data_IF_399437067341
#
_entry.id   IF_399437067341
#
_cell.length_a   1.000
_cell.length_b   1.000
_cell.length_c   1.000
_cell.angle_alpha   90.00
_cell.angle_beta   90.00
_cell.angle_gamma   90.00
#
_symmetry.space_group_name_H-M   'P 1'
#
loop_
_entity.id
_entity.type
_entity.pdbx_description
1 polymer ?
#
# COMPACT_ATOMS: atom_id res chain seq x y z
N UNK A 1 58.94 -14.20 19.63
CA UNK A 1 58.05 -13.43 19.88
C UNK A 1 56.75 -13.42 19.15
N UNK A 2 55.71 -13.01 19.90
CA UNK A 2 54.30 -13.03 19.19
C UNK A 2 53.53 -11.89 18.56
N UNK A 3 53.31 -12.25 17.25
CA UNK A 3 52.68 -11.44 16.72
C UNK A 3 51.14 -11.78 16.50
N UNK A 4 50.26 -11.67 17.14
CA UNK A 4 49.17 -11.46 16.76
C UNK A 4 48.56 -10.52 16.31
N UNK A 5 48.41 -10.45 14.95
CA UNK A 5 47.89 -9.08 14.54
C UNK A 5 46.09 -9.05 14.20
N UNK A 6 45.64 -9.36 15.64
CA UNK A 6 44.13 -8.72 15.74
C UNK A 6 43.92 -6.95 15.35
N UNK A 7 43.18 -7.29 13.91
CA UNK A 7 42.46 -6.09 13.18
C UNK A 7 41.21 -6.75 12.61
N UNK A 8 40.20 -6.38 14.19
CA UNK A 8 39.21 -6.68 13.62
C UNK A 8 38.42 -5.70 13.01
N UNK A 9 37.66 -6.08 11.87
CA UNK A 9 36.96 -5.73 10.94
C UNK A 9 36.31 -4.29 11.19
N UNK A 10 36.01 -2.86 10.76
CA UNK A 10 35.26 -1.93 11.17
C UNK A 10 33.60 -2.40 11.05
N UNK A 11 33.02 -2.54 12.45
CA UNK A 11 31.49 -2.39 12.33
C UNK A 11 31.05 -0.93 11.51
N UNK A 12 30.88 -0.76 9.77
CA UNK A 12 30.37 0.18 9.53
C UNK A 12 28.57 -0.10 9.99
N UNK A 13 28.03 0.43 10.58
CA UNK A 13 26.37 0.45 10.81
C UNK A 13 26.08 2.03 10.69
N UNK A 14 25.44 2.36 10.01
CA UNK A 14 24.84 3.40 10.54
C UNK A 14 24.84 4.13 8.98
N UNK A 15 23.55 4.51 8.42
CA UNK A 15 23.17 5.26 7.32
C UNK A 15 21.81 5.23 6.43
N UNK A 16 20.84 5.47 7.07
CA UNK A 16 20.03 6.87 6.89
C UNK A 16 20.80 8.05 7.33
N UNK A 17 21.35 8.92 6.01
CA UNK A 17 21.61 10.05 6.57
C UNK A 17 20.75 11.20 5.45
N UNK A 18 20.12 11.69 6.02
CA UNK A 18 18.87 12.46 5.17
C UNK A 18 17.67 12.48 6.06
N UNK A 19 16.33 12.59 5.58
CA UNK A 19 15.43 12.75 6.51
C UNK A 19 15.09 11.10 6.92
N UNK A 20 14.31 10.93 8.50
CA UNK A 20 14.45 9.80 9.27
C UNK A 20 13.06 9.61 9.08
N UNK A 21 12.24 10.44 8.89
CA UNK A 21 10.52 9.55 8.36
C UNK A 21 10.48 8.39 7.85
N UNK A 22 9.29 7.37 8.35
CA UNK A 22 9.20 5.99 8.14
C UNK A 22 10.30 5.28 8.52
N UNK A 23 11.17 5.90 9.97
CA UNK A 23 12.70 4.83 10.16
C UNK A 23 12.04 4.61 11.81
N UNK A 24 12.96 3.13 11.89
CA UNK A 24 12.27 2.37 13.52
C UNK A 24 13.85 2.42 13.95
N UNK A 25 14.22 2.72 15.46
CA UNK A 25 15.46 2.22 15.78
C UNK A 25 16.07 0.39 16.26
N UNK A 26 16.69 -0.37 15.73
CA UNK A 26 16.65 -1.46 16.00
C UNK A 26 18.25 -1.56 16.65
N UNK A 27 18.37 -2.86 17.20
CA UNK A 27 19.59 -2.94 17.97
C UNK A 27 21.01 -2.82 16.77
N UNK A 28 20.43 -2.93 15.97
CA UNK A 28 21.83 -3.18 14.78
C UNK A 28 21.53 -1.47 14.14
N UNK A 29 20.65 -0.49 14.90
CA UNK A 29 20.43 0.95 14.07
C UNK A 29 19.39 1.25 13.79
N UNK A 30 19.27 2.10 12.97
CA UNK A 30 18.04 3.21 12.32
C UNK A 30 17.57 2.16 10.74
N UNK A 31 16.89 1.45 10.75
CA UNK A 31 16.28 0.36 9.20
C UNK A 31 14.77 1.76 9.07
N UNK A 32 13.99 1.45 7.75
CA UNK A 32 13.02 1.85 7.28
C UNK A 32 12.29 0.72 7.84
N UNK A 33 10.88 0.77 8.60
CA UNK A 33 9.71 0.19 8.95
C UNK A 33 9.16 0.20 7.71
N UNK A 34 8.59 -1.29 7.86
CA UNK A 34 7.58 -2.20 6.69
C UNK A 34 6.52 -1.17 6.42
N UNK A 35 6.12 -0.12 6.88
CA UNK A 35 5.34 1.12 6.17
C UNK A 35 5.80 1.93 5.38
N UNK A 36 7.57 1.95 5.22
CA UNK A 36 7.84 2.80 4.46
C UNK A 36 7.80 2.46 2.91
N UNK A 37 7.67 0.97 2.79
CA UNK A 37 7.52 0.85 1.32
C UNK A 37 6.28 -0.30 0.94
N UNK A 38 5.54 0.01 2.09
CA UNK A 38 4.16 -0.83 1.70
C UNK A 38 2.96 -0.79 0.74
N UNK A 39 3.32 0.99 0.48
CA UNK A 39 2.38 0.96 -1.01
C UNK A 39 2.99 1.20 -2.08
N UNK A 40 2.56 1.04 -3.08
CA UNK A 40 3.04 1.64 -4.38
C UNK A 40 3.07 2.86 -5.19
N UNK A 41 4.27 2.96 -6.07
CA UNK A 41 4.29 4.49 -6.48
C UNK A 41 3.02 4.48 -7.21
N UNK A 42 3.22 6.07 -7.74
CA UNK A 42 1.89 6.92 -8.69
C UNK A 42 2.29 6.47 -10.19
N UNK A 43 3.43 6.66 -10.30
CA UNK A 43 3.98 6.37 -11.67
C UNK A 43 4.88 5.41 -11.75
N UNK A 44 5.42 5.27 -12.90
CA UNK A 44 6.25 3.43 -13.16
C UNK A 44 7.26 4.22 -12.37
N UNK A 45 7.61 2.55 -11.72
CA UNK A 45 9.39 2.72 -11.08
C UNK A 45 10.46 3.03 -11.82
N UNK A 46 10.21 2.70 -12.86
CA UNK A 46 11.43 2.90 -14.06
C UNK A 46 11.22 4.40 -14.18
N UNK A 47 10.04 5.44 -14.17
CA UNK A 47 10.04 6.72 -14.08
C UNK A 47 10.81 7.34 -12.87
N UNK A 48 9.96 6.34 -11.67
CA UNK A 48 10.14 7.29 -10.28
C UNK A 48 12.39 7.07 -10.28
N UNK A 49 12.74 5.93 -10.86
CA UNK A 49 14.24 6.05 -11.05
C UNK A 49 15.04 6.88 -11.37
N UNK A 50 14.36 7.83 -12.58
CA UNK A 50 14.78 8.80 -13.08
C UNK A 50 15.30 9.82 -12.61
N UNK A 51 13.64 10.04 -11.88
CA UNK A 51 13.52 11.35 -10.58
C UNK A 51 14.35 10.93 -9.53
N UNK A 52 14.28 10.21 -8.79
CA UNK A 52 14.76 10.34 -7.27
C UNK A 52 15.95 9.22 -7.66
N UNK A 53 17.23 9.12 -8.43
CA UNK A 53 18.09 8.40 -8.54
C UNK A 53 18.86 8.00 -7.00
N UNK A 54 19.52 6.54 -7.37
CA UNK A 54 19.84 6.55 -6.40
C UNK A 54 20.97 6.98 -5.41
N UNK A 55 21.21 7.42 -4.45
CA UNK A 55 22.61 7.72 -3.76
C UNK A 55 23.76 6.99 -4.22
N UNK A 56 24.73 7.70 -5.14
CA UNK A 56 25.69 7.34 -5.45
C UNK A 56 25.75 5.85 -5.65
N UNK A 57 24.92 4.67 -6.05
CA UNK A 57 24.90 3.26 -5.95
C UNK A 57 24.55 2.71 -4.79
N UNK A 58 23.60 2.84 -4.17
CA UNK A 58 23.30 2.48 -2.99
C UNK A 58 21.70 2.17 -3.52
N UNK A 59 21.24 0.93 -2.83
CA UNK A 59 19.52 0.56 -2.96
C UNK A 59 19.05 1.59 -2.44
N UNK A 60 17.64 0.89 -3.64
CA UNK A 60 16.52 2.03 -2.77
C UNK A 60 15.84 1.58 -1.47
N UNK A 61 15.52 2.03 -0.54
CA UNK A 61 14.86 2.05 0.57
C UNK A 61 13.86 0.67 0.63
N UNK A 62 14.02 -0.36 1.50
CA UNK A 62 13.31 -1.15 1.45
C UNK A 62 13.11 -1.66 3.69
N UNK A 63 12.11 -2.54 3.36
CA UNK A 63 11.54 -2.90 4.85
C UNK A 63 13.03 -3.50 5.66
N UNK A 64 13.44 -3.13 6.68
CA UNK A 64 14.34 -3.11 7.59
C UNK A 64 16.02 -3.30 7.04
N UNK A 65 16.10 -2.81 5.91
CA UNK A 65 16.92 -2.00 5.27
C UNK A 65 17.87 -0.75 5.81
N UNK A 66 18.61 -0.09 5.81
CA UNK A 66 19.24 0.88 6.13
C UNK A 66 19.87 1.54 4.98
N UNK A 67 19.99 1.73 3.38
CA UNK A 67 20.57 2.56 2.88
C UNK A 67 20.13 3.97 2.12
N UNK A 68 20.56 4.37 2.28
CA UNK A 68 20.45 6.32 2.01
C UNK A 68 19.31 6.15 1.55
N UNK A 69 18.53 7.11 1.31
CA UNK A 69 17.36 7.76 0.91
C UNK A 69 17.85 8.53 -0.01
N UNK A 70 17.38 8.61 -1.70
CA UNK A 70 17.52 9.42 -2.68
C UNK A 70 17.35 10.91 -2.24
N UNK A 71 18.12 11.59 -2.37
CA UNK A 71 19.14 13.10 -1.78
C UNK A 71 17.52 13.54 -2.63
N UNK A 72 17.31 13.14 -3.91
CA UNK A 72 16.20 14.50 -4.21
C UNK A 72 14.97 14.06 -3.94
N UNK A 73 15.08 12.60 -2.98
CA UNK A 73 13.08 12.30 -2.36
C UNK A 73 12.92 13.74 -1.27
N UNK A 74 14.33 14.55 -0.67
CA UNK A 74 13.70 15.25 0.17
C UNK A 74 14.82 16.64 0.16
N UNK A 75 15.45 16.81 -0.71
CA UNK A 75 16.01 18.03 -0.81
C UNK A 75 16.05 18.23 -2.53
N UNK A 76 16.43 19.60 -2.75
CA UNK A 76 16.94 20.61 -4.24
C UNK A 76 18.21 20.89 -3.95
N UNK A 77 18.77 20.74 -2.99
CA UNK A 77 19.89 20.87 -2.68
C UNK A 77 21.20 19.53 -2.76
N UNK A 78 22.30 20.12 -3.62
CA UNK A 78 23.20 18.76 -3.95
C UNK A 78 24.07 18.36 -3.33
N UNK A 79 24.32 19.60 -1.92
CA UNK A 79 25.54 19.62 -1.27
C UNK A 79 24.87 18.54 -0.11
N UNK A 80 26.36 17.72 0.77
CA UNK A 80 26.06 17.23 1.96
C UNK A 80 26.59 17.51 2.89
N UNK A 81 25.90 17.71 3.92
CA UNK A 81 24.63 17.20 4.40
C UNK A 81 23.38 18.10 3.45
N UNK A 82 22.78 17.74 2.67
CA UNK A 82 21.84 18.51 1.82
C UNK A 82 20.38 18.88 3.30
N UNK A 83 19.95 20.12 2.67
CA UNK A 83 18.88 21.14 3.63
C UNK A 83 17.79 20.17 3.11
N UNK A 84 16.73 19.71 4.21
CA UNK A 84 15.27 19.04 3.72
C UNK A 84 14.55 20.26 3.07
N UNK A 85 13.86 20.04 1.94
CA UNK A 85 12.83 20.87 1.15
C UNK A 85 11.67 19.89 1.16
N UNK A 86 10.56 20.44 2.01
CA UNK A 86 9.43 20.39 2.03
C UNK A 86 8.35 19.99 1.00
N UNK A 87 8.67 20.51 -0.01
CA UNK A 87 7.71 20.82 -1.79
C UNK A 87 8.50 19.64 -2.36
N UNK A 88 9.76 19.41 -2.23
CA UNK A 88 10.31 18.16 -2.69
C UNK A 88 9.86 16.88 -2.39
N UNK A 89 9.76 17.02 -0.75
CA UNK A 89 9.39 15.75 -0.33
C UNK A 89 7.79 15.42 -0.27
N UNK A 90 7.03 16.52 -0.60
CA UNK A 90 5.61 16.47 -0.41
C UNK A 90 5.61 15.86 -2.26
N UNK A 91 6.54 16.15 -3.16
CA UNK A 91 6.38 15.64 -4.56
C UNK A 91 6.81 14.63 -4.44
N UNK A 92 7.81 13.57 -3.57
CA UNK A 92 8.22 12.40 -3.92
C UNK A 92 6.80 11.59 -2.98
N UNK A 93 6.38 12.01 -1.96
CA UNK A 93 5.52 11.33 -1.60
C UNK A 93 4.01 11.18 -2.28
N UNK A 94 3.42 12.51 -3.17
CA UNK A 94 2.75 11.93 -3.83
C UNK A 94 3.04 11.32 -5.07
N UNK A 95 4.59 11.21 -5.65
CA UNK A 95 4.77 10.11 -6.91
C UNK A 95 5.62 9.24 -7.06
N UNK A 96 6.13 8.78 -5.75
CA UNK A 96 7.00 7.80 -5.62
C UNK A 96 7.36 7.88 -4.55
N UNK A 97 6.16 7.64 -3.26
CA UNK A 97 6.19 7.35 -1.90
C UNK A 97 6.90 5.92 -1.75
N UNK A 98 6.78 4.54 -2.57
CA UNK A 98 7.24 3.47 -2.47
C UNK A 98 9.12 3.68 -2.60
N UNK A 99 9.53 4.19 -3.76
CA UNK A 99 10.72 3.99 -4.18
C UNK A 99 11.24 5.35 -3.36
N UNK A 100 10.82 5.70 -2.37
CA UNK A 100 11.53 7.05 -1.69
C UNK A 100 11.64 6.95 -0.02
N UNK A 101 10.69 5.47 0.34
CA UNK A 101 10.45 5.13 1.76
C UNK A 101 9.64 6.35 2.26
N UNK A 102 8.59 7.05 1.74
CA UNK A 102 7.76 7.39 2.41
C UNK A 102 6.33 7.25 2.46
N UNK A 103 6.32 5.71 2.20
CA UNK A 103 4.82 5.19 2.22
C UNK A 103 3.69 5.58 3.50
N UNK A 104 4.46 5.04 4.72
CA UNK A 104 4.26 5.61 6.03
C UNK A 104 3.56 6.77 5.74
N UNK A 105 3.87 8.36 5.49
CA UNK A 105 3.48 9.66 5.00
C UNK A 105 2.22 10.05 4.07
N UNK A 106 2.10 8.95 3.25
CA UNK A 106 0.81 8.65 2.43
C UNK A 106 -0.23 8.85 3.38
N UNK A 107 -1.46 9.40 2.92
CA UNK A 107 -2.92 9.52 3.35
C UNK A 107 -3.00 8.29 4.21
N UNK A 108 -3.09 7.52 3.13
CA UNK A 108 -3.76 6.24 2.71
C UNK A 108 -3.10 4.72 3.61
N UNK A 109 -1.27 5.74 4.36
CA UNK A 109 -1.15 4.49 5.30
C UNK A 109 -0.40 5.14 6.66
N UNK A 110 -0.81 6.21 6.70
CA UNK A 110 -0.57 7.49 7.90
C UNK A 110 -1.46 7.20 8.72
N UNK A 111 -1.26 5.60 9.22
CA UNK A 111 -2.21 5.12 10.91
C UNK A 111 -1.13 4.33 11.55
N UNK A 112 -1.84 3.11 12.24
CA UNK A 112 -1.53 2.44 13.32
C UNK A 112 -2.38 1.42 12.67
N UNK A 113 -1.69 -0.17 12.97
CA UNK A 113 -2.74 -1.49 12.80
C UNK A 113 -3.16 -1.32 14.18
N UNK A 114 -4.34 -1.97 14.70
CA UNK A 114 -4.51 -2.46 15.58
C UNK A 114 -4.09 -3.34 16.40
N UNK A 115 -4.08 -4.67 15.58
CA UNK A 115 -3.66 -6.11 15.72
C UNK A 115 -4.61 -6.79 16.84
N UNK A 116 -5.63 -6.58 17.23
CA UNK A 116 -6.28 -6.88 18.71
C UNK A 116 -6.80 -8.22 17.74
N UNK A 117 -7.66 -8.40 16.62
CA UNK A 117 -8.58 -9.89 15.98
C UNK A 117 -7.81 -10.15 14.93
N UNK A 118 -7.15 -9.17 14.22
CA UNK A 118 -6.27 -10.13 13.21
C UNK A 118 -4.47 -9.58 13.29
N UNK A 119 -3.94 -10.87 13.06
CA UNK A 119 -2.56 -10.78 13.16
C UNK A 119 -2.52 -10.26 11.24
N UNK A 120 -2.21 -8.84 11.39
CA UNK A 120 -1.95 -8.00 11.02
C UNK A 120 -0.51 -8.35 9.23
N UNK A 121 0.08 -8.90 9.89
CA UNK A 121 2.12 -9.13 9.58
C UNK A 121 1.10 -10.21 8.56
N UNK A 122 -0.02 -11.24 8.75
CA UNK A 122 -0.52 -12.45 7.60
C UNK A 122 -1.57 -11.93 6.76
N UNK A 123 -1.88 -10.83 6.65
CA UNK A 123 -2.79 -10.21 6.05
C UNK A 123 -2.04 -9.70 4.58
N UNK A 124 -2.27 -10.39 3.47
CA UNK A 124 -1.82 -10.07 2.23
C UNK A 124 -2.84 -8.94 1.17
N UNK A 125 -2.06 -8.70 0.61
CA UNK A 125 -2.48 -7.65 -0.32
C UNK A 125 -3.94 -8.04 -1.05
N UNK A 126 -3.79 -9.14 -1.84
CA UNK A 126 -4.82 -9.58 -1.97
C UNK A 126 -6.41 -9.86 -1.28
N UNK A 127 -6.47 -9.95 0.01
CA UNK A 127 -7.22 -9.77 0.85
C UNK A 127 -7.34 -8.33 1.43
N UNK A 128 -6.77 -7.79 1.36
CA UNK A 128 -7.66 -6.10 1.37
C UNK A 128 -8.44 -5.72 0.29
N UNK A 129 -7.73 -6.07 -1.10
CA UNK A 129 -8.63 -6.21 -2.06
C UNK A 129 -10.23 -6.71 -2.05
N UNK A 130 -10.32 -8.11 -1.13
CA UNK A 130 -11.45 -8.43 -1.84
C UNK A 130 -12.35 -7.54 -0.17
N UNK A 131 -13.47 -7.79 -1.20
CA UNK A 131 -14.47 -7.18 -0.27
C UNK A 131 -15.52 -7.68 1.15
N UNK A 132 -15.19 -8.70 1.08
CA UNK A 132 -15.17 -9.09 2.27
C UNK A 132 -14.21 -9.20 3.33
N UNK A 133 -13.08 -8.85 3.08
CA UNK A 133 -12.31 -8.44 4.35
C UNK A 133 -12.59 -7.07 4.80
N UNK A 134 -13.06 -6.28 3.68
CA UNK A 134 -12.90 -4.63 4.02
C UNK A 134 -12.96 -4.05 5.24
N UNK A 135 -13.98 -4.63 5.89
CA UNK A 135 -14.83 -3.56 7.00
C UNK A 135 -13.77 -4.15 7.68
N UNK A 136 -13.55 -5.31 8.19
CA UNK A 136 -12.74 -5.94 9.10
C UNK A 136 -11.15 -5.20 8.92
N UNK A 137 -10.68 -5.25 7.96
CA UNK A 137 -9.27 -4.84 7.68
C UNK A 137 -9.14 -3.19 7.43
N UNK A 138 -10.28 -2.59 7.54
CA UNK A 138 -9.97 -1.00 8.37
C UNK A 138 -10.00 -0.65 9.56
N UNK A 139 -10.98 -1.68 9.97
CA UNK A 139 -10.68 -1.63 11.51
C UNK A 139 -9.61 -1.79 12.58
N UNK A 140 -9.34 -3.29 11.70
CA UNK A 140 -7.83 -3.97 12.49
C UNK A 140 -6.66 -3.67 11.89
N UNK A 141 -6.69 -3.65 10.57
CA UNK A 141 -5.43 -3.52 9.62
C UNK A 141 -5.14 -2.49 8.55
N UNK A 142 -5.72 -0.98 9.12
CA UNK A 142 -5.45 0.08 7.89
C UNK A 142 -4.32 0.22 7.43
N UNK A 143 -3.22 0.18 8.17
CA UNK A 143 -2.28 0.30 7.32
C UNK A 143 -1.06 -0.35 6.90
N UNK A 144 -1.96 -1.41 7.36
CA UNK A 144 -1.57 -2.86 6.44
C UNK A 144 -2.03 -2.72 4.59
N UNK A 145 -3.21 -2.69 4.85
CA UNK A 145 -3.99 -2.36 3.58
C UNK A 145 -4.62 -0.98 3.21
N UNK A 146 -4.10 0.34 3.58
CA UNK A 146 -3.79 1.09 2.57
C UNK A 146 -5.25 2.18 3.11
N UNK A 147 -6.02 1.84 4.13
CA UNK A 147 -7.21 2.40 5.03
C UNK A 147 -6.81 3.23 6.27
N UNK A 148 -6.11 4.02 6.13
CA UNK A 148 -5.97 5.31 6.88
C UNK A 148 -6.53 5.81 7.07
N UNK A 149 -7.23 6.61 5.89
CA UNK A 149 -8.33 7.80 5.17
C UNK A 149 -9.56 7.00 5.38
N UNK A 150 -10.25 5.93 5.69
CA UNK A 150 -10.97 5.11 5.47
C UNK A 150 -11.81 5.40 7.12
N UNK A 151 -12.59 5.67 7.40
CA UNK A 151 -13.17 5.36 8.57
C UNK A 151 -14.20 4.30 8.55
N UNK A 152 -15.02 3.11 9.30
CA UNK A 152 -15.86 2.56 9.13
C UNK A 152 -17.30 3.04 8.87
N UNK A 153 -17.40 4.54 8.91
CA UNK A 153 -18.17 5.30 8.62
C UNK A 153 -18.38 5.98 7.09
N UNK A 154 -17.21 5.92 6.76
CA UNK A 154 -16.92 6.97 5.39
C UNK A 154 -16.60 5.91 4.15
N UNK A 155 -16.51 4.53 4.54
CA UNK A 155 -16.55 3.57 3.26
C UNK A 155 -17.56 3.94 2.45
N UNK A 156 -17.23 4.22 1.19
CA UNK A 156 -18.19 3.72 -0.21
C UNK A 156 -18.39 2.38 0.43
N UNK A 157 -19.41 1.68 0.99
CA UNK A 157 -19.95 0.21 0.79
C UNK A 157 -20.06 0.38 -0.87
N UNK A 158 -19.21 -1.08 -1.50
CA UNK A 158 -18.76 -1.25 -2.62
C UNK A 158 -20.07 -0.75 -3.72
N UNK A 159 -19.82 0.62 -4.45
CA UNK A 159 -20.71 0.92 -5.29
C UNK A 159 -21.86 -0.12 -5.65
N UNK A 160 -23.37 -0.10 -5.15
CA UNK A 160 -24.25 -0.70 -5.54
C UNK A 160 -24.73 0.33 -6.32
N UNK A 161 -23.93 0.59 -7.62
CA UNK A 161 -23.99 1.50 -8.53
C UNK A 161 -24.92 0.51 -9.70
N UNK A 162 -26.82 0.43 -9.46
CA UNK A 162 -27.43 0.34 -10.14
C UNK A 162 -27.05 0.89 -11.40
N UNK A 163 -26.41 0.96 -12.04
CA UNK A 163 -25.74 1.40 -13.37
C UNK A 163 -25.01 0.02 -13.99
N UNK A 164 -26.16 -0.52 -14.51
CA UNK A 164 -26.10 -2.15 -15.35
C UNK A 164 -24.36 -2.56 -16.08
N UNK A 165 -23.26 -2.78 -14.80
CA UNK A 165 -22.51 -3.33 -15.27
C UNK A 165 -22.19 -4.70 -15.73
N UNK A 166 -22.11 -4.94 -16.68
CA UNK A 166 -22.13 -6.40 -17.49
C UNK A 166 -21.84 -7.18 -16.26
N UNK A 167 -22.67 -8.52 -16.47
CA UNK A 167 -22.51 -9.18 -15.30
C UNK A 167 -21.63 -10.15 -15.68
N UNK A 168 -20.58 -9.90 -14.50
CA UNK A 168 -19.10 -10.28 -14.41
C UNK A 168 -18.93 -10.76 -13.37
N UNK A 169 -18.10 -12.05 -12.69
CA UNK A 169 -17.20 -11.78 -11.77
C UNK A 169 -16.24 -10.65 -10.96
N UNK A 170 -16.46 -9.97 -9.95
CA UNK A 170 -15.61 -9.02 -9.75
C UNK A 170 -14.28 -9.49 -8.71
N UNK A 171 -14.43 -10.87 -8.63
CA UNK A 171 -13.60 -11.65 -8.09
C UNK A 171 -13.08 -13.18 -8.97
N UNK A 172 -11.77 -13.16 -9.38
CA UNK A 172 -11.12 -14.46 -9.89
C UNK A 172 -11.05 -15.35 -9.23
N UNK A 173 -11.68 -15.60 -7.95
CA UNK A 173 -11.52 -16.66 -7.08
C UNK A 173 -13.01 -17.77 -6.95
N UNK A 174 -14.00 -17.14 -7.95
CA UNK A 174 -15.27 -17.57 -8.10
C UNK A 174 -15.44 -19.03 -7.86
N UNK A 175 -15.55 -19.99 -6.47
CA UNK A 175 -15.67 -21.22 -7.15
C UNK A 175 -17.55 -21.88 -6.92
N UNK A 176 -17.82 -22.53 -8.25
CA UNK A 176 -18.98 -22.96 -8.12
C UNK A 176 -19.55 -23.20 -6.82
N UNK A 177 -19.11 -24.36 -5.85
CA UNK A 177 -19.05 -24.91 -4.77
C UNK A 177 -20.26 -24.09 -4.08
N UNK A 178 -19.82 -22.68 -3.82
CA UNK A 178 -20.30 -21.57 -2.82
C UNK A 178 -21.23 -21.24 -3.06
N UNK A 179 -22.34 -21.40 -4.65
CA UNK A 179 -23.01 -20.69 -5.32
C UNK A 179 -24.31 -21.76 -4.02
N UNK A 180 -24.18 -22.98 -3.90
CA UNK A 180 -25.49 -23.41 -2.79
C UNK A 180 -25.16 -23.76 -1.62
N UNK A 181 -24.21 -23.14 -1.14
CA UNK A 181 -24.00 -22.71 0.11
C UNK A 181 -24.12 -21.34 0.82
N UNK A 182 -25.48 -21.52 1.89
CA UNK A 182 -26.41 -20.18 2.01
C UNK A 182 -25.34 -19.63 3.09
N UNK A 183 -24.47 -19.53 3.72
CA UNK A 183 -23.55 -18.41 4.55
C UNK A 183 -22.73 -17.93 3.60
N UNK A 184 -22.66 -18.27 2.10
CA UNK A 184 -21.82 -17.44 0.70
C UNK A 184 -23.23 -16.58 0.08
N UNK A 185 -24.33 -16.49 0.31
CA UNK A 185 -25.40 -15.86 -0.56
C UNK A 185 -24.57 -14.38 -0.97
N UNK A 186 -24.56 -14.34 0.21
CA UNK A 186 -23.84 -12.29 -0.21
C UNK A 186 -22.53 -12.44 -0.52
N UNK A 187 -21.86 -13.34 -0.45
CA UNK A 187 -20.82 -13.25 -1.25
C UNK A 187 -20.91 -13.34 -2.53
N UNK A 188 -21.19 -14.17 -3.27
CA UNK A 188 -21.69 -14.67 -4.38
C UNK A 188 -22.73 -13.78 -4.67
N UNK A 189 -23.29 -13.28 -4.13
CA UNK A 189 -24.17 -12.46 -4.92
C UNK A 189 -23.80 -10.86 -5.67
N UNK A 190 -22.39 -10.36 -3.87
CA UNK A 190 -21.57 -9.41 -4.54
C UNK A 190 -20.62 -9.44 -5.65
N UNK A 191 -19.92 -11.12 -5.57
CA UNK A 191 -18.74 -10.99 -6.10
C UNK A 191 -18.89 -11.60 -7.65
N UNK A 192 -19.93 -12.99 -7.30
CA UNK A 192 -19.64 -14.15 -8.19
C UNK A 192 -20.62 -14.52 -9.07
N UNK A 193 -21.11 -13.46 -10.11
CA UNK A 193 -23.03 -13.10 -10.39
C UNK A 193 -22.93 -14.18 -11.21
N UNK A 194 -21.77 -13.94 -12.21
CA UNK A 194 -21.60 -14.65 -13.46
C UNK A 194 -21.26 -16.27 -13.20
N UNK A 195 -20.52 -16.53 -12.24
CA UNK A 195 -19.97 -17.84 -11.79
C UNK A 195 -21.40 -19.12 -11.33
N UNK A 196 -22.00 -18.09 -10.37
CA UNK A 196 -23.04 -18.65 -9.61
C UNK A 196 -24.41 -18.19 -10.52
N UNK A 197 -24.12 -17.61 -12.18
CA UNK A 197 -25.40 -17.86 -12.87
C UNK A 197 -26.51 -16.64 -12.20
N UNK A 198 -26.27 -15.93 -11.33
CA UNK A 198 -27.15 -14.85 -10.15
C UNK A 198 -27.32 -13.63 -10.42
N UNK A 199 -27.11 -13.11 -12.21
CA UNK A 199 -27.17 -12.28 -13.23
C UNK A 199 -28.30 -11.65 -13.18
N UNK A 200 -28.85 -10.90 -12.53
CA UNK A 200 -30.74 -10.05 -12.82
C UNK A 200 -30.16 -9.20 -13.96
N UNK A 201 -31.21 -9.37 -14.94
CA UNK A 201 -31.69 -8.64 -15.85
C UNK A 201 -32.47 -8.25 -15.74
N UNK A 202 -32.76 -7.03 -15.29
CA UNK A 202 -33.90 -5.68 -15.69
C UNK A 202 -34.23 -5.63 -17.06
N UNK A 203 -34.96 -5.86 -17.76
CA UNK A 203 -35.52 -5.43 -18.88
C UNK A 203 -36.50 -4.41 -18.15
N UNK A 204 -35.57 -3.01 -17.84
CA UNK A 204 -36.95 -1.86 -17.69
C UNK A 204 -37.20 -1.00 -19.22
N UNK A 205 -38.39 -1.68 -19.26
CA UNK A 205 -39.24 -1.26 -20.58
C UNK A 205 -39.37 0.10 -21.13
N UNK A 206 -38.88 0.43 -21.90
CA UNK A 206 -38.99 1.75 -22.45
C UNK A 206 -40.46 2.18 -22.79
N UNK A 207 -40.84 2.95 -22.04
CA UNK A 207 -42.26 3.37 -22.39
C UNK A 207 -41.79 4.66 -23.12
N UNK A 208 -42.75 4.88 -24.63
CA UNK A 208 -42.55 6.05 -25.02
C UNK A 208 -43.45 7.87 -24.33
N UNK A 209 -42.58 8.87 -24.48
CA UNK A 209 -42.98 9.66 -24.11
C UNK A 209 -43.96 10.38 -24.94
N UNK A 210 -45.18 10.61 -25.07
CA UNK A 210 -46.09 11.08 -26.03
C UNK A 210 -45.98 12.74 -25.95
N UNK A 211 -45.77 13.71 -25.96
CA UNK A 211 -45.56 14.99 -26.05
C UNK A 211 -46.91 15.37 -25.87
N UNK A 212 -47.50 16.37 -25.13
CA UNK A 212 -48.47 17.53 -25.47
C UNK A 212 -48.10 18.76 -25.08
#
# INVERSE_FOLDING_TARGET
MLFISLLFVPLSWAQITGDLNCTSWTTNGIVYDWQAVSCQDLISEATCRVLFPSAHGSDFPESGGNSPRPLECYSADPSTPATRNDDVKEAAINLCPRTCGFCCETKAFKCMNKNDRINCATVTRAQCQYPFWRDILIEECPATCGYCEYTSSTTPKAPVTSTSLPCVDVSDMCDPKWCSEPRMDDLVNANCQKTCNRCSYTTSSMKPVIGK
#
